data_IF_123145431497
#
_entry.id   IF_123145431497
#
_cell.length_a   1.000
_cell.length_b   1.000
_cell.length_c   1.000
_cell.angle_alpha   90.00
_cell.angle_beta   90.00
_cell.angle_gamma   90.00
#
_symmetry.space_group_name_H-M   'P 1'
#
loop_
_entity.id
_entity.type
_entity.pdbx_description
1 polymer ?
#
# COMPACT_ATOMS: atom_id res chain seq x y z
N UNK A 1 1.33 -2.60 -4.56
CA UNK A 1 1.25 -1.45 -4.98
C UNK A 1 2.22 0.16 -4.09
N UNK A 2 3.23 0.45 -5.14
CA UNK A 2 4.59 1.26 -4.39
C UNK A 2 3.56 2.87 -3.96
N UNK A 3 3.26 2.61 -2.63
CA UNK A 3 2.98 4.33 -2.02
C UNK A 3 4.75 4.55 -1.53
N UNK A 4 4.94 5.63 -1.47
CA UNK A 4 5.68 6.62 -0.69
C UNK A 4 4.79 7.04 0.61
N UNK A 5 5.31 6.68 1.79
CA UNK A 5 4.88 7.34 2.97
C UNK A 5 6.04 8.20 3.54
N UNK A 6 5.66 9.43 3.60
CA UNK A 6 6.45 10.08 4.84
C UNK A 6 5.80 9.95 5.90
N UNK A 7 5.73 9.60 6.89
CA UNK A 7 4.95 9.22 8.45
C UNK A 7 5.43 9.98 9.84
N UNK A 8 5.26 10.62 10.48
CA UNK A 8 5.30 11.54 11.34
C UNK A 8 4.56 10.20 12.79
N UNK A 9 6.26 9.15 13.51
CA UNK A 9 5.30 8.81 14.27
C UNK A 9 5.19 9.32 16.38
N UNK A 10 5.07 10.91 15.57
CA UNK A 10 5.00 11.31 16.93
C UNK A 10 3.98 12.57 16.71
N UNK A 11 3.41 12.96 17.69
CA UNK A 11 2.78 14.21 17.96
C UNK A 11 3.20 15.94 17.61
N UNK A 12 2.82 16.44 17.25
CA UNK A 12 3.16 18.04 17.07
C UNK A 12 3.95 18.42 18.72
N UNK A 13 3.71 17.77 19.97
CA UNK A 13 4.45 18.10 20.97
C UNK A 13 5.69 16.77 21.34
N UNK A 14 5.82 15.94 20.33
CA UNK A 14 6.74 14.98 20.65
C UNK A 14 6.74 13.71 21.11
N UNK A 15 5.23 13.58 21.38
CA UNK A 15 4.74 11.87 22.14
C UNK A 15 4.61 11.44 20.68
N UNK A 16 5.25 9.81 21.15
CA UNK A 16 4.74 8.85 20.23
C UNK A 16 3.15 8.65 19.97
N UNK A 17 3.40 8.49 18.87
CA UNK A 17 1.97 7.99 18.86
C UNK A 17 1.40 6.08 18.82
N UNK A 18 0.67 5.48 19.90
CA UNK A 18 0.17 4.55 19.95
C UNK A 18 -0.32 3.99 18.81
N UNK A 19 0.27 3.58 17.82
CA UNK A 19 -0.26 3.11 16.13
C UNK A 19 -0.84 1.37 16.09
N UNK A 20 -0.75 1.03 17.23
CA UNK A 20 -1.50 -0.33 17.46
C UNK A 20 -3.58 0.45 17.61
N UNK A 21 -3.07 1.34 18.61
CA UNK A 21 -4.74 1.60 18.89
C UNK A 21 -5.72 2.54 17.44
N UNK A 22 -5.06 2.79 16.41
CA UNK A 22 -5.55 3.00 14.73
C UNK A 22 -5.37 2.21 13.94
N UNK A 23 -5.64 0.98 14.74
CA UNK A 23 -5.67 -0.22 13.60
C UNK A 23 -7.35 -0.73 13.84
N UNK A 24 -8.00 -0.95 12.54
CA UNK A 24 -9.16 -1.50 12.77
C UNK A 24 -9.29 -3.23 12.71
N UNK A 25 -9.22 -3.62 13.77
CA UNK A 25 -9.12 -5.28 13.57
C UNK A 25 -10.69 -5.60 12.89
N UNK A 26 -11.82 -5.05 13.15
CA UNK A 26 -13.18 -5.62 12.50
C UNK A 26 -12.69 -5.78 10.86
N UNK A 27 -11.98 -4.61 9.95
CA UNK A 27 -11.72 -4.91 8.54
C UNK A 27 -10.64 -6.21 7.83
N UNK A 28 -10.98 -6.62 6.89
CA UNK A 28 -10.33 -7.86 6.32
C UNK A 28 -10.59 -7.32 4.81
N UNK A 29 -9.56 -8.09 4.22
CA UNK A 29 -9.66 -8.30 2.89
C UNK A 29 -9.73 -9.67 2.25
N UNK A 30 -10.30 -10.19 1.56
CA UNK A 30 -10.36 -12.06 1.06
C UNK A 30 -10.29 -11.79 -0.36
N UNK A 31 -9.02 -12.39 -0.42
CA UNK A 31 -8.37 -12.18 -1.79
C UNK A 31 -8.19 -13.55 -2.41
N UNK A 32 -8.68 -14.14 -3.90
CA UNK A 32 -8.54 -15.34 -4.62
C UNK A 32 -6.88 -15.83 -4.59
N UNK A 33 -6.56 -16.47 -4.23
CA UNK A 33 -5.24 -16.65 -4.72
C UNK A 33 -5.08 -18.20 -5.64
N UNK A 34 -3.67 -18.48 -6.33
CA UNK A 34 -3.88 -20.30 -6.45
C UNK A 34 -2.35 -20.28 -5.60
N UNK A 35 -2.35 -21.75 -5.27
CA UNK A 35 -1.17 -22.33 -4.84
C UNK A 35 -0.61 -23.46 -5.43
N UNK A 36 0.23 -23.59 -6.21
CA UNK A 36 0.25 -25.49 -6.45
C UNK A 36 -0.74 -25.62 -7.32
N UNK A 37 -0.98 -24.65 -8.25
CA UNK A 37 -2.34 -25.08 -9.51
C UNK A 37 -3.60 -25.10 -8.73
N UNK A 38 -3.77 -25.08 -7.56
CA UNK A 38 -5.31 -24.81 -6.35
C UNK A 38 -5.97 -23.84 -6.76
N UNK A 39 -7.21 -23.74 -6.68
CA UNK A 39 -7.57 -22.35 -5.70
C UNK A 39 -7.77 -22.10 -4.43
N UNK A 40 -7.66 -21.02 -3.80
CA UNK A 40 -7.85 -20.41 -2.32
C UNK A 40 -8.17 -19.46 -2.03
N UNK A 41 -9.04 -19.23 -1.16
CA UNK A 41 -9.30 -18.06 -0.62
C UNK A 41 -8.52 -17.93 0.64
N UNK A 42 -7.94 -16.52 0.62
CA UNK A 42 -6.83 -16.13 1.50
C UNK A 42 -7.55 -14.66 2.34
N UNK A 43 -7.74 -14.47 3.80
CA UNK A 43 -8.34 -13.72 4.93
C UNK A 43 -7.09 -12.95 4.62
N UNK A 44 -7.02 -11.92 4.69
CA UNK A 44 -5.73 -10.99 4.73
C UNK A 44 -6.46 -9.94 5.76
N UNK A 45 -5.62 -10.33 6.81
CA UNK A 45 -5.54 -9.15 8.03
C UNK A 45 -6.07 -7.83 7.33
N UNK A 46 -6.33 -6.51 8.37
CA UNK A 46 -5.76 -5.57 8.11
C UNK A 46 -4.48 -4.84 7.49
N UNK A 47 -4.48 -4.67 6.26
CA UNK A 47 -3.05 -4.23 6.50
C UNK A 47 -3.31 -2.33 5.57
N UNK A 48 -2.26 -2.22 5.50
CA UNK A 48 -2.21 -0.32 5.33
C UNK A 48 -3.79 0.32 5.32
N UNK A 49 -3.99 0.00 3.62
CA UNK A 49 -5.24 0.74 3.26
C UNK A 49 -6.67 0.14 3.69
N UNK A 50 -6.93 -1.27 3.63
CA UNK A 50 -8.07 -2.43 4.45
C UNK A 50 -8.07 -2.07 5.74
N UNK A 51 -7.03 -1.03 6.54
CA UNK A 51 -7.46 -0.82 8.13
C UNK A 51 -6.79 -0.81 8.88
N UNK A 52 -5.41 -1.48 8.72
CA UNK A 52 -4.12 -0.66 9.64
C UNK A 52 -4.04 0.55 9.77
N UNK A 53 -4.39 1.31 9.02
CA UNK A 53 -4.40 3.19 9.05
C UNK A 53 -5.83 3.87 9.51
N UNK A 54 -6.62 2.90 9.66
CA UNK A 54 -8.37 4.04 10.18
C UNK A 54 -8.36 5.17 10.59
N UNK A 55 -7.14 4.89 11.54
CA UNK A 55 -7.25 6.50 12.17
C UNK A 55 -6.34 7.79 11.90
N UNK A 56 -5.57 7.15 10.92
CA UNK A 56 -4.12 8.01 10.14
C UNK A 56 -4.96 9.63 9.47
N UNK A 57 -4.30 10.74 10.09
CA UNK A 57 -4.79 11.76 9.58
C UNK A 57 -3.91 11.82 8.55
N UNK A 58 -4.57 11.50 7.14
CA UNK A 58 -3.93 11.23 5.88
C UNK A 58 -4.42 12.82 5.05
N UNK A 59 -2.99 13.01 4.19
CA UNK A 59 -2.79 13.93 3.25
C UNK A 59 -2.39 13.12 2.12
N UNK A 60 -3.38 13.23 0.73
CA UNK A 60 -2.96 12.34 -0.68
C UNK A 60 -2.01 13.88 -1.17
N UNK A 61 -1.13 13.88 -1.58
CA UNK A 61 0.02 14.24 -2.49
C UNK A 61 0.15 13.32 -3.61
N UNK A 62 -0.30 14.69 -5.27
CA UNK A 62 -0.36 14.11 -6.42
C UNK A 62 1.24 14.44 -6.77
N UNK A 63 1.44 13.03 -7.53
CA UNK A 63 3.11 13.18 -7.99
C UNK A 63 3.18 12.63 -9.42
N UNK A 64 4.36 13.96 -10.21
CA UNK A 64 4.47 13.46 -11.61
C UNK A 64 4.50 12.37 -12.41
N UNK A 65 3.85 11.91 -13.12
CA UNK A 65 3.90 10.70 -13.50
C UNK A 65 5.45 9.53 -13.47
N UNK A 66 6.35 10.80 -14.06
CA UNK A 66 7.69 10.46 -14.03
C UNK A 66 8.53 9.70 -13.00
N UNK A 67 7.34 10.18 -11.95
CA UNK A 67 8.00 9.72 -10.42
C UNK A 67 7.49 7.84 -10.33
N UNK A 68 6.91 7.77 -10.73
CA UNK A 68 6.48 6.09 -10.48
C UNK A 68 5.88 5.30 -12.06
N UNK A 69 6.61 4.51 -12.56
CA UNK A 69 6.42 3.83 -13.74
C UNK A 69 6.59 1.77 -13.34
N UNK A 70 5.21 2.20 -12.96
CA UNK A 70 4.90 0.43 -12.89
C UNK A 70 5.21 -0.38 -14.07
N UNK A 71 5.69 -1.62 -14.21
CA UNK A 71 5.74 -2.79 -14.74
C UNK A 71 4.29 -3.57 -14.22
N UNK A 72 3.59 -4.02 -15.08
CA UNK A 72 2.18 -4.74 -14.25
C UNK A 72 1.51 -5.75 -15.50
N UNK A 73 2.58 -5.50 -16.78
CA UNK A 73 2.65 -6.47 -18.28
C UNK A 73 3.62 -6.54 -18.58
N UNK A 74 3.96 -7.53 -19.48
CA UNK A 74 5.51 -7.58 -20.39
C UNK A 74 5.34 -6.57 -20.92
N UNK A 75 3.68 -5.90 -21.33
CA UNK A 75 3.56 -4.76 -22.46
C UNK A 75 4.47 -3.35 -21.86
N UNK A 76 4.26 -3.54 -20.59
CA UNK A 76 4.90 -1.79 -20.00
C UNK A 76 6.31 -1.92 -19.76
N UNK A 77 6.81 -2.87 -20.29
CA UNK A 77 8.64 -2.65 -20.42
C UNK A 77 8.89 -1.69 -21.91
N UNK A 78 7.82 -2.29 -22.93
CA UNK A 78 7.60 -1.21 -24.05
C UNK A 78 7.96 0.33 -23.80
N UNK A 79 7.72 0.94 -22.62
CA UNK A 79 7.11 2.03 -22.75
C UNK A 79 8.76 2.88 -22.60
N UNK A 80 8.93 3.82 -22.60
CA UNK A 80 10.27 5.03 -22.87
C UNK A 80 10.86 4.70 -21.56
N UNK A 81 10.44 4.93 -20.93
CA UNK A 81 10.71 5.41 -19.19
C UNK A 81 11.46 3.92 -18.98
N UNK A 82 11.60 2.47 -19.54
CA UNK A 82 11.84 1.62 -19.16
C UNK A 82 13.29 0.60 -20.76
N UNK A 83 13.21 1.51 -21.62
CA UNK A 83 13.95 1.08 -22.52
C UNK A 83 15.75 1.95 -22.05
N UNK A 84 16.44 0.67 -22.52
CA UNK A 84 17.79 1.38 -22.31
C UNK A 84 18.14 2.99 -23.18
N UNK A 85 18.82 3.93 -22.67
CA UNK A 85 19.32 5.10 -23.40
C UNK A 85 20.13 4.84 -24.52
#
# INVERSE_FOLDING_TARGET
NPVNIACSLRDRHGKPYRLQEMVDEKTSLVTGKSLGGRDLLALERPGLWNGSMSGWNTIFIELPDATFNPVKTVFDLLQPSHRPL
#
